data_IF_956916967633
#
_entry.id   IF_956916967633
#
_cell.length_a   1.000
_cell.length_b   1.000
_cell.length_c   1.000
_cell.angle_alpha   90.00
_cell.angle_beta   90.00
_cell.angle_gamma   90.00
#
_symmetry.space_group_name_H-M   'P 1'
#
loop_
_entity.id
_entity.type
_entity.pdbx_description
1 polymer ?
#
# COMPACT_ATOMS: atom_id res chain seq x y z
N UNK A 1 -60.64 33.10 -56.14
CA UNK A 1 -59.93 33.60 -56.87
C UNK A 1 -58.45 33.17 -56.19
N UNK A 2 -56.94 33.10 -56.70
CA UNK A 2 -56.90 31.81 -57.57
C UNK A 2 -55.81 30.86 -57.07
N UNK A 3 -55.92 29.45 -57.63
CA UNK A 3 -55.20 28.49 -57.35
C UNK A 3 -53.82 28.78 -57.38
N UNK A 4 -52.61 27.91 -56.82
CA UNK A 4 -51.92 27.50 -57.22
C UNK A 4 -51.71 25.92 -56.87
N UNK A 5 -51.47 24.62 -57.57
CA UNK A 5 -50.93 23.45 -57.06
C UNK A 5 -50.05 23.32 -57.71
N UNK A 6 -48.53 23.19 -56.99
CA UNK A 6 -47.55 22.19 -57.06
C UNK A 6 -47.05 21.63 -56.09
N UNK A 7 -46.81 20.50 -55.61
CA UNK A 7 -47.07 19.08 -56.59
C UNK A 7 -46.21 17.85 -55.95
N UNK A 8 -46.78 16.51 -55.90
CA UNK A 8 -46.45 15.68 -54.90
C UNK A 8 -45.26 14.86 -55.41
N UNK A 9 -44.52 14.43 -54.44
CA UNK A 9 -43.33 13.54 -54.99
C UNK A 9 -43.28 12.53 -53.69
N UNK A 10 -43.83 11.34 -53.30
CA UNK A 10 -43.52 10.63 -52.81
C UNK A 10 -42.41 9.66 -53.24
N UNK A 11 -41.62 8.74 -52.62
CA UNK A 11 -40.52 7.89 -52.58
C UNK A 11 -39.92 7.80 -51.59
N UNK A 12 -38.77 7.53 -50.63
CA UNK A 12 -39.18 5.25 -50.71
C UNK A 12 -38.92 5.56 -48.90
N UNK A 13 -39.79 4.37 -48.41
CA UNK A 13 -38.92 3.61 -47.57
C UNK A 13 -38.50 2.50 -47.93
N UNK A 14 -36.85 2.40 -46.73
CA UNK A 14 -36.10 1.18 -46.20
C UNK A 14 -36.45 0.27 -45.79
N UNK A 15 -37.48 -1.10 -46.28
CA UNK A 15 -37.28 -2.42 -45.93
C UNK A 15 -37.26 -2.83 -44.32
N UNK A 16 -37.87 -3.31 -43.46
CA UNK A 16 -37.47 -4.28 -42.51
C UNK A 16 -37.46 -5.33 -43.49
N UNK A 17 -36.28 -6.01 -43.44
CA UNK A 17 -36.22 -7.52 -42.75
C UNK A 17 -36.05 -7.94 -41.43
N UNK A 18 -36.74 -9.21 -41.11
CA UNK A 18 -36.59 -9.86 -40.24
C UNK A 18 -35.52 -10.98 -40.38
N UNK A 19 -34.85 -11.13 -39.03
CA UNK A 19 -34.10 -12.16 -38.67
C UNK A 19 -33.48 -12.14 -37.08
N UNK A 20 -33.64 -13.43 -36.34
CA UNK A 20 -34.78 -13.94 -35.26
C UNK A 20 -34.35 -14.16 -33.72
N UNK A 21 -35.04 -14.25 -33.08
CA UNK A 21 -35.08 -14.76 -31.57
C UNK A 21 -33.50 -14.82 -31.02
N UNK A 22 -33.20 -14.86 -29.91
CA UNK A 22 -33.00 -15.16 -28.69
C UNK A 22 -32.78 -16.53 -28.89
N UNK A 23 -31.51 -17.15 -28.29
CA UNK A 23 -31.22 -18.28 -27.53
C UNK A 23 -29.71 -17.76 -27.00
N UNK A 24 -29.67 -18.09 -25.55
CA UNK A 24 -28.37 -18.77 -25.00
C UNK A 24 -27.14 -17.57 -24.50
N UNK A 25 -27.28 -16.87 -23.64
CA UNK A 25 -25.99 -16.37 -22.72
C UNK A 25 -25.19 -18.12 -22.40
N UNK A 26 -24.35 -18.02 -22.26
CA UNK A 26 -23.69 -18.86 -21.19
C UNK A 26 -23.22 -18.69 -19.94
N UNK A 27 -24.01 -18.45 -19.22
CA UNK A 27 -23.81 -18.38 -18.12
C UNK A 27 -22.20 -18.95 -17.69
N UNK A 28 -21.17 -17.86 -16.77
CA UNK A 28 -20.14 -17.87 -16.54
C UNK A 28 -20.03 -19.13 -15.30
N UNK A 29 -20.35 -20.08 -15.57
CA UNK A 29 -19.75 -21.21 -14.44
C UNK A 29 -18.10 -21.39 -14.00
N UNK A 30 -18.49 -20.49 -12.91
CA UNK A 30 -17.18 -21.65 -11.59
C UNK A 30 -15.41 -21.59 -12.80
N UNK A 31 -14.95 -19.95 -12.24
CA UNK A 31 -13.54 -20.19 -12.53
C UNK A 31 -12.70 -21.32 -11.48
N UNK A 32 -12.80 -22.48 -11.89
CA UNK A 32 -11.89 -23.54 -10.59
C UNK A 32 -10.38 -23.32 -10.32
N UNK A 33 -10.33 -23.21 -8.77
CA UNK A 33 -9.42 -22.76 -8.42
C UNK A 33 -8.26 -23.38 -9.20
N UNK A 34 -6.75 -22.63 -9.27
CA UNK A 34 -5.66 -23.44 -9.51
C UNK A 34 -4.77 -24.62 -8.68
N UNK A 35 -4.35 -25.58 -9.09
CA UNK A 35 -3.65 -26.72 -8.08
C UNK A 35 -2.82 -25.89 -7.33
N UNK A 36 -2.71 -26.45 -6.04
CA UNK A 36 -1.91 -25.46 -4.64
C UNK A 36 -0.58 -26.58 -5.86
N UNK A 37 0.56 -26.39 -5.22
CA UNK A 37 1.74 -27.19 -5.71
C UNK A 37 2.18 -28.20 -4.71
N UNK A 38 2.52 -29.50 -4.77
CA UNK A 38 2.69 -30.81 -4.28
C UNK A 38 3.66 -30.30 -3.33
N UNK A 39 4.15 -31.03 -2.10
CA UNK A 39 5.22 -30.63 -1.86
C UNK A 39 6.27 -32.10 -2.12
N UNK A 40 7.09 -31.85 -2.48
CA UNK A 40 8.19 -32.13 -2.78
C UNK A 40 8.65 -33.06 -1.33
N UNK A 41 8.43 -34.32 -0.90
CA UNK A 41 9.27 -35.14 -0.08
C UNK A 41 9.89 -35.23 -0.44
N UNK A 42 11.54 -35.79 0.27
CA UNK A 42 12.17 -36.27 -0.29
C UNK A 42 14.01 -35.36 -0.20
N UNK A 43 14.30 -35.57 0.99
CA UNK A 43 16.17 -35.76 1.06
C UNK A 43 16.39 -36.64 2.09
N UNK A 44 16.68 -37.99 1.89
CA UNK A 44 16.98 -39.02 2.39
C UNK A 44 18.46 -38.60 2.83
N UNK A 45 18.98 -38.33 3.88
CA UNK A 45 20.53 -39.03 4.59
C UNK A 45 20.49 -40.04 4.91
N UNK A 46 21.43 -40.79 3.91
CA UNK A 46 21.81 -42.87 4.90
C UNK A 46 22.56 -42.02 5.44
N UNK A 47 22.33 -42.06 6.90
CA UNK A 47 23.38 -42.57 8.19
C UNK A 47 23.17 -43.95 8.68
N UNK A 48 23.80 -45.02 8.21
CA UNK A 48 24.55 -46.47 9.08
C UNK A 48 26.04 -46.61 9.71
N UNK A 49 25.95 -46.90 10.57
CA UNK A 49 27.13 -47.32 10.91
C UNK A 49 26.87 -46.93 12.56
N UNK A 50 26.29 -47.33 13.70
CA UNK A 50 26.77 -48.65 14.44
C UNK A 50 27.15 -48.34 15.90
N UNK A 51 26.68 -48.76 16.72
CA UNK A 51 26.52 -48.90 18.15
C UNK A 51 27.73 -49.07 19.07
N UNK A 52 27.59 -48.47 20.48
CA UNK A 52 27.58 -49.65 21.29
C UNK A 52 26.82 -48.78 22.50
N UNK A 53 25.66 -49.77 23.06
CA UNK A 53 26.00 -49.71 24.63
C UNK A 53 25.85 -49.33 25.64
N UNK A 54 24.70 -49.76 26.30
CA UNK A 54 24.53 -49.17 27.95
C UNK A 54 24.71 -50.04 28.98
N UNK A 55 24.34 -50.17 30.29
CA UNK A 55 24.07 -48.95 31.17
C UNK A 55 24.88 -48.86 32.32
N UNK A 56 24.73 -48.00 33.40
CA UNK A 56 24.19 -48.31 34.61
C UNK A 56 24.90 -47.15 35.67
N UNK A 57 23.93 -47.05 36.69
CA UNK A 57 24.55 -46.31 38.06
C UNK A 57 23.40 -45.10 38.11
N UNK A 58 22.17 -45.17 38.87
CA UNK A 58 22.14 -45.21 40.36
C UNK A 58 22.06 -43.93 41.43
N UNK A 59 21.79 -43.48 41.67
CA UNK A 59 21.15 -42.46 42.37
C UNK A 59 20.19 -41.79 43.57
N UNK A 60 19.90 -42.07 44.80
CA UNK A 60 18.60 -41.80 45.14
C UNK A 60 18.66 -40.55 46.22
N UNK A 61 17.16 -40.05 45.97
CA UNK A 61 16.56 -39.63 47.67
C UNK A 61 15.88 -38.33 46.83
N UNK A 62 14.59 -38.81 46.93
CA UNK A 62 13.61 -38.78 48.30
C UNK A 62 13.97 -36.86 48.77
N UNK A 63 12.59 -35.88 49.29
CA UNK A 63 11.11 -35.81 49.56
C UNK A 63 10.63 -34.50 49.80
N UNK A 64 9.26 -34.17 49.58
CA UNK A 64 8.32 -33.44 50.28
C UNK A 64 8.01 -31.93 50.06
N UNK A 65 6.86 -31.59 49.35
CA UNK A 65 6.03 -30.73 49.61
C UNK A 65 5.93 -29.68 50.71
N UNK A 66 5.61 -28.40 51.03
CA UNK A 66 4.25 -27.44 49.69
C UNK A 66 4.68 -26.01 50.18
N UNK A 67 4.08 -25.25 48.71
CA UNK A 67 3.69 -23.93 49.00
C UNK A 67 4.05 -22.69 49.50
N UNK A 68 4.00 -21.82 48.66
CA UNK A 68 3.73 -20.10 49.08
C UNK A 68 3.39 -19.35 47.83
N UNK A 69 2.84 -18.49 47.89
CA UNK A 69 2.60 -17.28 46.77
C UNK A 69 3.50 -16.26 47.68
N UNK A 70 3.88 -15.18 46.52
CA UNK A 70 4.16 -13.78 45.89
C UNK A 70 5.80 -13.56 45.85
N UNK A 71 6.18 -12.95 45.00
CA UNK A 71 6.70 -11.97 44.48
C UNK A 71 8.51 -12.26 44.10
N UNK A 72 8.68 -12.15 42.61
CA UNK A 72 9.42 -11.68 41.84
C UNK A 72 9.59 -10.92 40.69
N UNK A 73 10.19 -9.69 41.29
CA UNK A 73 9.96 -8.59 39.54
C UNK A 73 11.27 -8.67 39.20
N UNK A 74 10.84 -8.13 37.69
CA UNK A 74 11.62 -7.54 36.68
C UNK A 74 13.25 -8.25 36.10
N UNK A 75 12.47 -8.77 35.39
CA UNK A 75 13.69 -9.46 34.34
C UNK A 75 13.48 -8.77 32.93
N UNK A 76 14.37 -7.63 33.10
CA UNK A 76 14.41 -6.44 31.57
C UNK A 76 15.16 -7.60 30.34
N UNK A 77 13.71 -7.50 29.46
CA UNK A 77 14.34 -8.14 27.99
C UNK A 77 14.10 -7.29 26.79
N UNK A 78 14.63 -5.59 27.35
CA UNK A 78 14.57 -4.50 26.32
C UNK A 78 16.09 -4.36 25.91
N UNK A 79 16.74 -5.54 24.82
CA UNK A 79 17.62 -4.99 24.04
C UNK A 79 16.96 -6.01 22.60
N UNK A 80 15.85 -4.96 22.46
CA UNK A 80 14.84 -5.43 20.72
C UNK A 80 16.31 -5.66 20.04
N UNK A 81 16.56 -6.15 19.69
CA UNK A 81 17.65 -6.16 18.09
C UNK A 81 16.40 -6.52 17.50
N UNK A 82 15.95 -5.27 17.12
CA UNK A 82 14.64 -5.66 15.47
C UNK A 82 15.52 -6.21 14.67
N UNK A 83 15.06 -7.63 14.03
CA UNK A 83 15.26 -8.12 12.63
C UNK A 83 15.30 -7.02 11.84
N UNK A 84 15.88 -7.28 11.15
CA UNK A 84 15.81 -5.94 10.06
C UNK A 84 14.24 -6.59 9.15
N UNK A 85 13.19 -5.62 9.01
CA UNK A 85 12.40 -6.10 7.95
C UNK A 85 12.66 -6.70 6.68
N UNK A 86 12.62 -8.07 6.73
CA UNK A 86 12.51 -8.92 5.32
C UNK A 86 11.50 -8.13 4.43
N UNK A 87 11.96 -7.78 3.23
CA UNK A 87 10.91 -7.49 2.26
C UNK A 87 10.39 -8.58 1.26
N UNK A 88 11.41 -9.54 0.95
CA UNK A 88 11.14 -11.05 0.98
C UNK A 88 9.79 -11.79 1.45
N UNK A 89 9.31 -11.41 3.15
CA UNK A 89 8.74 -11.99 4.23
C UNK A 89 6.94 -11.43 3.62
N UNK A 90 7.05 -9.78 3.54
CA UNK A 90 6.02 -9.22 3.71
C UNK A 90 5.90 -7.94 2.65
N UNK A 91 7.12 -7.43 1.81
CA UNK A 91 6.83 -6.73 0.77
C UNK A 91 6.81 -5.84 1.51
N UNK A 92 6.03 -4.26 1.25
CA UNK A 92 6.67 -2.99 1.97
C UNK A 92 4.98 -2.78 3.06
N UNK A 93 4.38 -4.12 3.01
CA UNK A 93 3.23 -4.37 4.10
C UNK A 93 3.99 -4.58 5.49
N UNK A 94 3.65 -3.63 6.38
CA UNK A 94 3.96 -4.01 8.04
C UNK A 94 3.61 -5.33 8.05
N UNK A 95 4.67 -6.22 9.40
CA UNK A 95 4.63 -7.19 9.83
C UNK A 95 3.18 -7.61 10.52
N UNK A 96 2.16 -7.02 11.00
CA UNK A 96 0.85 -6.90 11.10
C UNK A 96 -0.08 -6.16 11.12
N UNK A 97 -0.93 -6.56 11.33
CA UNK A 97 -2.46 -5.72 10.80
C UNK A 97 -2.02 -4.25 11.85
N UNK A 98 -2.42 -3.24 10.60
CA UNK A 98 -2.62 -1.76 11.25
C UNK A 98 -3.45 -1.64 12.53
N UNK A 99 -2.81 -0.80 13.56
CA UNK A 99 -3.55 -0.82 15.14
C UNK A 99 -5.29 0.18 14.49
N UNK A 100 -5.88 -0.61 14.88
CA UNK A 100 -7.03 -0.12 14.25
C UNK A 100 -7.68 0.86 15.55
N UNK A 101 -7.36 1.03 16.59
CA UNK A 101 -7.37 2.33 17.55
C UNK A 101 -6.18 2.06 18.41
N UNK A 102 -5.85 3.68 18.70
CA UNK A 102 -5.09 3.64 19.88
C UNK A 102 -5.31 3.98 21.09
N UNK A 103 -4.73 3.70 22.17
CA UNK A 103 -5.57 3.50 23.21
C UNK A 103 -4.84 4.58 24.61
N UNK A 104 -5.83 4.65 25.92
CA UNK A 104 -5.55 5.70 26.80
C UNK A 104 -5.16 6.98 25.84
N UNK A 105 -4.42 7.85 26.03
CA UNK A 105 -4.51 9.06 25.72
C UNK A 105 -4.30 9.60 24.37
N UNK A 106 -4.01 8.79 23.58
CA UNK A 106 -3.51 8.37 22.22
C UNK A 106 -5.07 8.38 21.22
N UNK A 107 -6.10 8.19 22.48
CA UNK A 107 -7.83 7.98 21.54
C UNK A 107 -7.74 9.51 20.97
N UNK A 108 -6.96 10.81 21.98
CA UNK A 108 -7.84 12.11 21.36
C UNK A 108 -7.11 12.37 19.96
N UNK A 109 -5.69 11.94 19.40
CA UNK A 109 -5.29 11.87 17.88
C UNK A 109 -5.94 11.10 17.03
N UNK A 110 -7.00 9.90 17.83
CA UNK A 110 -7.42 9.13 16.59
C UNK A 110 -9.22 9.91 16.52
N UNK A 111 -9.51 10.87 17.66
CA UNK A 111 -10.88 11.65 17.19
C UNK A 111 -9.89 12.49 16.52
N UNK A 112 -9.15 13.32 16.45
CA UNK A 112 -8.58 14.31 15.83
C UNK A 112 -7.93 14.21 14.70
N UNK A 113 -7.90 12.50 13.93
CA UNK A 113 -7.46 12.30 12.75
C UNK A 113 -8.56 11.84 11.67
N UNK A 114 -9.72 11.18 12.50
CA UNK A 114 -11.12 10.62 12.20
C UNK A 114 -12.01 12.33 11.72
N UNK A 115 -12.22 13.45 12.67
CA UNK A 115 -12.39 14.58 12.25
C UNK A 115 -11.82 15.30 11.43
N UNK A 116 -10.66 15.75 11.18
CA UNK A 116 -9.69 16.07 10.22
C UNK A 116 -10.05 15.64 8.68
N UNK A 117 -9.54 14.19 8.59
CA UNK A 117 -10.33 13.26 7.44
C UNK A 117 -11.46 13.64 6.75
N UNK A 118 -12.83 14.45 7.44
CA UNK A 118 -13.91 14.56 7.09
C UNK A 118 -14.16 15.99 7.06
N UNK A 119 -13.54 16.98 7.32
CA UNK A 119 -13.52 18.24 7.65
C UNK A 119 -14.11 19.35 6.16
N UNK A 120 -14.96 19.92 6.18
CA UNK A 120 -15.11 20.12 4.79
C UNK A 120 -14.06 20.74 3.96
N UNK A 121 -12.98 21.55 4.71
CA UNK A 121 -12.37 22.60 4.16
C UNK A 121 -10.93 22.00 5.09
N UNK A 122 -9.51 23.03 3.97
CA UNK A 122 -8.35 23.13 5.04
C UNK A 122 -8.47 24.13 6.65
N UNK A 123 -9.26 25.19 6.20
CA UNK A 123 -9.44 25.99 7.59
C UNK A 123 -10.40 25.30 8.53
N UNK A 124 -11.04 24.32 8.40
CA UNK A 124 -11.96 23.39 9.36
C UNK A 124 -11.26 22.36 9.98
N UNK A 125 -10.24 21.95 9.19
CA UNK A 125 -9.49 20.77 9.48
C UNK A 125 -7.98 21.69 10.47
N UNK A 126 -7.35 23.15 10.17
CA UNK A 126 -6.82 23.90 10.85
C UNK A 126 -7.59 23.76 12.59
N UNK A 127 -8.73 24.52 12.25
CA UNK A 127 -9.12 25.05 13.74
C UNK A 127 -9.65 23.55 14.81
N UNK A 128 -9.55 21.95 14.00
CA UNK A 128 -9.23 21.42 14.78
C UNK A 128 -7.71 21.07 15.91
N UNK A 129 -6.97 21.29 14.96
CA UNK A 129 -5.72 21.62 15.95
C UNK A 129 -5.42 22.20 16.84
N UNK A 130 -5.99 23.71 16.34
CA UNK A 130 -5.68 24.73 16.98
C UNK A 130 -6.68 24.63 18.49
N UNK A 131 -7.62 23.75 18.63
CA UNK A 131 -8.66 23.55 19.36
C UNK A 131 -8.14 22.39 20.16
N UNK A 132 -7.14 21.24 19.84
CA UNK A 132 -6.44 20.62 20.72
C UNK A 132 -5.11 21.12 21.53
N UNK A 133 -5.01 21.98 20.39
CA UNK A 133 -3.51 23.27 21.11
C UNK A 133 -3.62 23.57 22.37
N UNK A 134 -4.93 24.27 22.05
CA UNK A 134 -5.77 25.05 23.81
C UNK A 134 -6.11 24.60 24.84
N UNK A 135 -6.56 22.61 24.41
CA UNK A 135 -6.72 21.87 25.08
C UNK A 135 -5.57 21.01 25.82
N UNK A 136 -4.34 21.53 25.75
CA UNK A 136 -3.08 21.39 26.25
C UNK A 136 -2.83 19.60 26.01
N UNK A 137 -3.86 19.01 24.79
CA UNK A 137 -3.75 18.11 23.96
C UNK A 137 -2.26 17.73 23.11
N UNK A 138 -2.02 18.29 22.54
CA UNK A 138 -0.76 18.51 21.80
C UNK A 138 0.48 18.03 22.39
N UNK A 139 0.50 18.77 23.95
CA UNK A 139 1.78 19.04 24.58
C UNK A 139 1.62 17.69 25.71
N UNK A 140 0.44 17.51 25.36
CA UNK A 140 0.48 15.89 26.38
C UNK A 140 0.69 14.48 25.87
N UNK A 141 0.50 14.81 24.45
CA UNK A 141 0.52 13.93 23.38
C UNK A 141 2.03 13.08 23.10
N UNK A 142 3.08 14.81 22.66
CA UNK A 142 4.27 15.05 23.12
C UNK A 142 5.02 14.13 23.88
N UNK A 143 4.83 14.58 25.28
CA UNK A 143 5.60 14.27 26.46
C UNK A 143 5.47 12.60 26.43
N UNK A 144 4.63 12.07 25.63
CA UNK A 144 4.04 10.57 26.21
C UNK A 144 4.75 9.86 24.97
N UNK A 145 5.72 10.51 23.77
CA UNK A 145 5.64 9.87 22.31
C UNK A 145 6.85 8.67 23.01
N UNK A 146 8.08 8.83 23.83
CA UNK A 146 8.94 8.25 24.04
C UNK A 146 8.37 6.76 24.80
N UNK A 147 6.82 6.76 25.52
CA UNK A 147 6.50 5.24 25.82
C UNK A 147 5.95 4.82 24.47
N UNK A 148 6.11 4.83 23.54
CA UNK A 148 5.57 4.32 22.38
C UNK A 148 6.34 3.21 21.96
N UNK A 149 5.40 2.12 21.68
CA UNK A 149 6.33 0.66 20.82
C UNK A 149 6.27 1.58 19.44
N UNK A 150 6.83 0.92 19.05
CA UNK A 150 7.28 1.12 17.18
C UNK A 150 5.86 1.46 16.24
N UNK A 151 5.48 -0.37 16.71
CA UNK A 151 3.92 -0.48 16.11
C UNK A 151 2.84 0.80 16.50
N UNK A 152 2.94 0.88 17.67
CA UNK A 152 2.21 2.48 17.97
C UNK A 152 2.55 3.70 17.19
N UNK A 153 3.82 4.12 17.48
CA UNK A 153 4.54 4.68 16.92
C UNK A 153 4.04 5.38 15.14
N UNK A 154 4.11 4.28 14.35
CA UNK A 154 3.65 3.85 13.38
C UNK A 154 2.01 4.63 12.97
N UNK A 155 1.40 3.63 13.71
CA UNK A 155 0.42 4.00 14.13
C UNK A 155 -0.67 5.63 14.39
N UNK A 156 0.52 6.42 15.20
CA UNK A 156 0.77 7.63 15.76
C UNK A 156 0.86 8.28 14.27
N UNK A 157 2.23 8.01 12.92
CA UNK A 157 2.55 9.14 12.55
C UNK A 157 1.54 8.76 11.15
N UNK A 158 0.34 7.47 11.28
CA UNK A 158 -0.58 7.51 10.07
C UNK A 158 -1.44 8.69 10.48
N UNK A 159 -2.13 8.98 12.03
CA UNK A 159 -2.68 9.68 12.22
C UNK A 159 -2.09 11.23 11.76
N UNK A 160 -1.06 11.69 12.28
CA UNK A 160 -0.67 12.89 12.12
C UNK A 160 -0.72 13.04 10.41
N UNK A 161 -0.21 11.86 9.60
CA UNK A 161 -0.54 12.27 8.08
C UNK A 161 -1.64 12.40 7.69
N UNK A 162 -2.80 11.94 8.08
CA UNK A 162 -3.69 12.10 7.61
C UNK A 162 -4.13 13.74 8.30
N UNK A 163 -4.29 14.04 9.38
CA UNK A 163 -4.14 15.77 10.25
C UNK A 163 -3.29 16.63 9.12
N UNK A 164 -2.53 16.13 9.00
CA UNK A 164 -0.80 17.17 8.01
C UNK A 164 -1.92 17.75 7.06
N UNK A 165 -2.10 16.50 5.83
CA UNK A 165 -2.77 16.40 4.31
C UNK A 165 -3.84 17.12 4.54
N UNK A 166 -4.79 16.83 5.66
CA UNK A 166 -5.82 17.81 5.75
C UNK A 166 -5.94 19.07 5.99
N UNK A 167 -4.74 19.68 6.67
CA UNK A 167 -4.39 20.75 6.37
C UNK A 167 -3.97 21.69 5.73
N UNK A 168 -3.38 20.89 4.67
CA UNK A 168 -2.53 21.54 3.62
C UNK A 168 -1.18 21.55 3.65
N UNK A 169 -0.24 20.35 4.91
CA UNK A 169 1.10 20.79 5.36
C UNK A 169 1.58 19.43 4.26
N UNK A 170 1.50 18.96 3.33
CA UNK A 170 1.69 17.87 2.85
C UNK A 170 3.21 17.93 2.59
N UNK A 171 4.23 19.39 2.28
CA UNK A 171 5.19 19.38 2.31
C UNK A 171 6.31 20.29 3.22
N UNK A 172 5.48 20.36 4.11
CA UNK A 172 6.31 21.11 5.55
C UNK A 172 7.36 19.94 6.33
N UNK A 173 8.54 20.67 6.55
CA UNK A 173 9.21 20.37 7.42
C UNK A 173 8.90 20.39 8.37
N UNK A 174 8.86 19.64 9.80
CA UNK A 174 8.61 19.88 10.99
C UNK A 174 9.73 20.75 11.42
N UNK A 175 10.68 20.59 11.47
CA UNK A 175 12.15 21.21 11.97
C UNK A 175 11.99 22.50 11.32
N UNK A 176 11.45 22.63 10.34
CA UNK A 176 12.25 24.13 9.49
C UNK A 176 11.43 25.08 10.05
N UNK A 177 12.04 26.49 10.15
CA UNK A 177 11.84 27.33 10.98
C UNK A 177 10.51 28.27 10.06
N UNK A 178 10.56 28.33 9.05
CA UNK A 178 9.48 28.39 8.19
C UNK A 178 8.20 27.86 8.48
N UNK A 179 8.41 26.45 9.02
CA UNK A 179 7.03 25.53 9.20
C UNK A 179 6.25 26.38 10.21
N UNK A 180 6.88 26.83 11.20
CA UNK A 180 6.26 27.66 12.20
C UNK A 180 5.29 28.83 12.00
N UNK A 181 5.22 29.60 10.84
CA UNK A 181 4.68 30.45 10.27
C UNK A 181 3.57 30.20 9.47
N UNK A 182 3.61 28.88 8.99
CA UNK A 182 2.58 28.27 8.36
C UNK A 182 1.37 27.34 8.96
N UNK A 183 1.99 26.48 10.33
CA UNK A 183 1.24 25.36 11.29
C UNK A 183 1.38 25.32 12.45
N UNK A 184 0.55 25.26 13.42
CA UNK A 184 0.72 25.13 15.18
C UNK A 184 2.01 24.79 15.37
N UNK A 185 2.83 25.33 16.42
CA UNK A 185 3.81 24.96 16.60
C UNK A 185 4.08 23.72 17.42
N UNK A 186 2.80 23.02 18.60
CA UNK A 186 2.88 21.96 19.34
C UNK A 186 2.27 21.18 18.31
N UNK A 187 1.59 21.27 17.01
CA UNK A 187 1.91 20.15 16.51
C UNK A 187 2.92 19.63 15.58
N UNK A 188 3.61 20.50 15.16
CA UNK A 188 5.19 20.36 14.60
C UNK A 188 6.10 19.81 15.70
N UNK A 189 5.72 19.89 16.52
CA UNK A 189 6.48 19.48 17.36
C UNK A 189 6.03 17.79 17.88
N UNK A 190 5.06 17.76 17.75
CA UNK A 190 4.56 16.57 17.87
C UNK A 190 4.54 15.65 16.79
N UNK A 191 4.54 16.26 15.50
CA UNK A 191 4.76 15.52 14.38
C UNK A 191 6.43 15.17 14.52
N UNK A 192 7.98 16.15 15.12
CA UNK A 192 8.96 16.11 14.70
C UNK A 192 9.47 15.08 15.81
N UNK A 193 8.70 14.39 16.69
CA UNK A 193 8.71 13.73 17.94
C UNK A 193 8.53 12.09 17.57
N UNK A 194 7.54 12.02 16.75
CA UNK A 194 6.70 11.38 16.00
C UNK A 194 7.72 10.39 14.76
N UNK A 195 8.66 11.53 13.90
CA UNK A 195 8.95 10.96 12.97
C UNK A 195 10.52 10.69 13.46
N UNK A 196 10.39 11.46 14.19
CA UNK A 196 11.92 10.90 15.16
C UNK A 196 11.93 9.45 15.64
N UNK A 197 10.70 8.79 16.61
CA UNK A 197 10.58 7.70 17.15
C UNK A 197 10.26 6.88 16.00
N UNK A 198 9.73 7.14 15.04
CA UNK A 198 10.26 5.69 13.61
C UNK A 198 10.90 5.76 12.89
N UNK A 199 11.99 6.91 13.23
CA UNK A 199 13.20 6.92 11.94
C UNK A 199 13.14 7.08 10.48
N UNK A 200 11.87 8.27 10.24
CA UNK A 200 11.40 8.65 9.26
C UNK A 200 10.85 10.05 8.78
N UNK A 201 11.18 11.04 8.61
CA UNK A 201 11.32 12.39 8.60
C UNK A 201 9.94 13.15 7.42
N UNK A 202 10.12 12.15 6.49
CA UNK A 202 9.46 13.07 5.50
C UNK A 202 7.87 11.66 5.08
N UNK A 203 7.48 11.03 6.18
CA UNK A 203 6.02 10.02 6.20
C UNK A 203 4.87 10.39 5.66
N UNK A 204 4.85 12.21 5.27
CA UNK A 204 3.51 12.58 5.32
C UNK A 204 3.20 12.00 3.54
N UNK A 205 2.89 10.82 3.45
CA UNK A 205 2.44 10.81 1.71
C UNK A 205 1.69 9.57 1.69
N UNK A 206 1.57 8.71 0.28
CA UNK A 206 0.32 8.26 -0.31
C UNK A 206 0.73 6.79 0.66
N UNK A 207 2.16 6.27 0.56
CA UNK A 207 2.93 5.20 1.30
C UNK A 207 1.98 4.85 2.70
N UNK A 208 2.66 6.34 3.59
CA UNK A 208 2.40 5.69 4.61
C UNK A 208 0.56 5.96 4.88
N UNK A 209 0.08 6.64 4.07
CA UNK A 209 -1.52 6.73 4.70
C UNK A 209 -2.18 5.18 3.92
N UNK A 210 -1.76 4.61 2.97
CA UNK A 210 -2.16 3.12 2.24
C UNK A 210 -1.75 2.39 3.32
N UNK A 211 -0.07 2.21 3.60
CA UNK A 211 0.06 0.55 4.49
C UNK A 211 -0.60 0.77 5.88
N UNK A 212 -0.78 1.70 6.16
CA UNK A 212 -1.22 1.96 7.96
C UNK A 212 -2.56 2.50 8.11
N UNK A 213 -3.78 2.45 7.02
CA UNK A 213 -4.91 2.69 7.26
C UNK A 213 -5.52 1.86 6.85
N UNK A 214 -5.79 1.06 7.17
CA UNK A 214 -6.77 -0.46 6.79
C UNK A 214 -6.66 -1.30 7.51
N UNK A 215 -7.73 -2.17 7.74
CA UNK A 215 -8.30 -3.26 8.47
C UNK A 215 -8.87 -4.49 8.05
N UNK A 216 -8.74 -5.37 8.12
CA UNK A 216 -9.92 -6.56 7.56
C UNK A 216 -11.64 -5.83 8.07
N UNK A 217 -12.23 -6.09 7.37
CA UNK A 217 -13.78 -6.07 8.09
C UNK A 217 -14.02 -6.34 8.96
N UNK A 218 -13.94 -8.00 9.27
CA UNK A 218 -14.33 -8.43 10.01
C UNK A 218 -12.94 -9.39 10.93
N UNK A 219 -13.28 -9.92 11.65
CA UNK A 219 -11.92 -10.48 12.29
C UNK A 219 -11.41 -11.92 11.58
N UNK A 220 -10.03 -12.07 11.14
CA UNK A 220 -9.75 -13.16 10.45
C UNK A 220 -10.55 -14.45 11.40
N UNK A 221 -10.63 -15.55 10.96
CA UNK A 221 -11.22 -16.99 11.43
C UNK A 221 -10.56 -17.80 12.11
N UNK A 222 -9.11 -17.57 10.82
CA UNK A 222 -7.47 -18.50 11.37
C UNK A 222 -6.21 -17.34 11.18
N UNK A 223 -5.26 -17.38 11.69
CA UNK A 223 -3.83 -16.92 11.56
C UNK A 223 -3.79 -17.12 9.64
N UNK A 224 -4.17 -15.52 9.36
CA UNK A 224 -3.23 -15.60 7.58
C UNK A 224 -2.20 -14.49 7.95
N UNK A 225 -1.20 -15.13 6.85
CA UNK A 225 0.15 -13.90 6.68
C UNK A 225 -0.58 -12.51 6.21
N UNK A 226 -0.33 -11.52 6.68
CA UNK A 226 -0.56 -10.08 6.18
C UNK A 226 -1.04 -9.83 4.59
N UNK A 227 0.02 -10.74 3.73
CA UNK A 227 -0.35 -10.18 2.59
C UNK A 227 -1.23 -10.88 1.85
N UNK A 228 -1.37 -12.35 2.53
CA UNK A 228 -2.78 -13.12 2.20
C UNK A 228 -4.18 -11.87 2.77
N UNK A 229 -3.83 -11.67 4.22
CA UNK A 229 -5.15 -11.24 4.42
C UNK A 229 -5.26 -9.76 3.97
N UNK A 230 -4.29 -8.85 3.23
CA UNK A 230 -4.71 -7.85 2.43
C UNK A 230 -5.18 -8.07 1.47
N UNK A 231 -4.92 -8.99 0.70
CA UNK A 231 -5.23 -9.74 -0.72
C UNK A 231 -6.86 -10.39 -0.80
N UNK A 232 -6.92 -11.18 0.44
CA UNK A 232 -8.16 -11.97 0.36
C UNK A 232 -9.25 -11.41 1.04
N UNK A 233 -9.42 -10.73 1.65
CA UNK A 233 -10.51 -10.12 2.75
C UNK A 233 -10.91 -8.86 2.54
N UNK A 234 -12.25 -8.89 2.91
CA UNK A 234 -12.58 -7.22 2.85
C UNK A 234 -11.97 -6.42 3.78
N UNK A 235 -11.80 -5.18 2.93
CA UNK A 235 -10.59 -4.31 3.76
C UNK A 235 -11.52 -2.92 3.47
N UNK A 236 -11.12 -2.54 5.25
CA UNK A 236 -11.74 -1.01 5.69
C UNK A 236 -10.63 -0.01 5.68
N UNK A 237 -10.59 1.28 6.12
CA UNK A 237 -9.91 2.39 6.17
C UNK A 237 -10.19 2.47 7.90
N UNK A 238 -9.29 2.74 8.67
CA UNK A 238 -8.68 2.99 9.69
C UNK A 238 -9.68 4.35 9.78
N UNK A 239 -8.88 5.23 9.54
CA UNK A 239 -9.83 7.13 9.23
C UNK A 239 -10.26 7.01 8.22
N UNK A 240 -11.62 7.10 7.89
CA UNK A 240 -12.22 7.14 6.61
C UNK A 240 -12.22 8.70 6.12
N UNK A 241 -12.13 9.08 5.00
CA UNK A 241 -12.50 10.24 4.13
C UNK A 241 -14.11 10.74 4.12
N UNK A 242 -14.50 9.25 3.95
CA UNK A 242 -15.91 9.83 4.00
C UNK A 242 -16.80 9.64 5.19
N UNK A 243 -17.57 10.66 5.73
CA UNK A 243 -18.47 10.50 6.56
C UNK A 243 -18.75 8.76 7.22
N UNK A 244 -19.06 8.74 8.78
CA UNK A 244 -19.38 7.37 8.89
C UNK A 244 -20.86 7.19 8.36
N UNK A 245 -21.38 6.14 8.30
CA UNK A 245 -22.94 5.36 7.28
C UNK A 245 -22.98 5.97 5.69
N UNK A 246 -21.31 6.59 5.40
CA UNK A 246 -22.15 7.19 3.86
C UNK A 246 -20.71 6.21 3.40
N UNK A 247 -20.79 5.50 1.99
CA UNK A 247 -20.13 4.94 0.89
C UNK A 247 -18.65 5.68 0.81
N UNK A 248 -17.51 4.65 0.79
CA UNK A 248 -16.43 4.99 0.61
C UNK A 248 -15.62 6.11 -0.26
N UNK A 249 -14.60 6.92 -0.01
CA UNK A 249 -14.62 8.13 -0.84
C UNK A 249 -13.21 7.59 -1.88
N UNK A 250 -13.61 8.43 -3.43
CA UNK A 250 -12.57 7.68 -4.09
C UNK A 250 -10.97 7.29 -2.84
N UNK A 251 -10.38 8.68 -2.82
CA UNK A 251 -9.73 8.68 -1.73
C UNK A 251 -9.37 7.24 -0.59
N UNK A 252 -10.60 6.80 -0.20
CA UNK A 252 -10.29 6.09 0.55
C UNK A 252 -10.31 4.96 0.24
N UNK A 253 -10.79 4.46 -1.24
CA UNK A 253 -10.70 3.26 -2.22
C UNK A 253 -9.43 3.01 -2.90
N UNK A 254 -8.64 4.94 -3.20
CA UNK A 254 -7.50 4.72 -4.07
C UNK A 254 -6.04 4.05 -2.60
N UNK A 255 -7.03 4.13 -1.33
CA UNK A 255 -5.62 3.83 -0.32
C UNK A 255 -5.31 2.17 -0.48
N UNK A 256 -7.12 2.28 0.03
CA UNK A 256 -7.42 0.33 -0.21
C UNK A 256 -6.44 -0.50 -1.55
N UNK A 257 -6.87 0.21 -2.64
CA UNK A 257 -6.44 -0.46 -4.19
C UNK A 257 -4.80 -0.13 -3.73
N UNK A 258 -4.21 0.41 -3.16
CA UNK A 258 -2.96 0.78 -3.16
C UNK A 258 -2.43 -0.13 -2.23
N UNK A 259 -2.78 -0.31 -0.57
CA UNK A 259 -2.69 -1.24 -0.37
C UNK A 259 -2.77 -3.04 -0.72
N UNK A 260 -3.82 -3.28 -1.66
CA UNK A 260 -3.67 -4.25 -1.94
C UNK A 260 -2.75 -4.65 -3.08
N UNK A 261 -2.04 -3.46 -3.87
CA UNK A 261 -1.47 -3.27 -4.94
C UNK A 261 0.28 -4.20 -4.16
N UNK A 262 0.25 -3.52 -2.57
CA UNK A 262 1.54 -3.99 -2.11
C UNK A 262 1.33 -5.27 -1.83
N UNK A 263 0.42 -5.66 -1.47
CA UNK A 263 0.11 -7.07 -1.22
C UNK A 263 0.17 -7.90 -1.79
N UNK A 264 -0.08 -7.58 -3.62
CA UNK A 264 0.19 -8.85 -4.62
C UNK A 264 1.20 -8.42 -4.78
N UNK A 265 1.94 -7.50 -4.87
CA UNK A 265 3.70 -6.74 -4.99
C UNK A 265 4.84 -7.46 -4.58
N UNK A 266 4.29 -8.70 -3.47
CA UNK A 266 5.54 -9.19 -2.85
C UNK A 266 5.74 -10.47 -3.72
N UNK A 267 5.09 -10.64 -4.81
CA UNK A 267 5.90 -11.49 -5.73
C UNK A 267 6.87 -11.19 -6.25
N UNK A 268 6.73 -9.70 -6.77
CA UNK A 268 7.88 -9.22 -7.60
C UNK A 268 9.34 -9.48 -6.69
N UNK A 269 9.36 -9.49 -5.54
CA UNK A 269 10.26 -9.38 -4.63
C UNK A 269 10.74 -10.47 -4.51
N UNK A 270 9.83 -11.55 -4.15
CA UNK A 270 10.65 -13.10 -4.51
C UNK A 270 11.44 -13.33 -5.89
N UNK A 271 10.97 -12.83 -6.96
CA UNK A 271 11.49 -12.94 -8.31
C UNK A 271 12.92 -11.83 -7.87
N UNK A 272 12.94 -11.41 -7.25
CA UNK A 272 13.95 -9.73 -7.67
C UNK A 272 15.13 -10.83 -7.35
N UNK A 273 15.47 -11.87 -6.02
CA UNK A 273 16.37 -12.34 -5.90
C UNK A 273 17.24 -13.44 -6.32
N UNK A 274 16.05 -14.13 -7.64
CA UNK A 274 16.70 -14.84 -8.91
C UNK A 274 17.36 -14.00 -9.57
N UNK A 275 17.24 -12.62 -10.04
CA UNK A 275 17.18 -11.68 -10.70
C UNK A 275 18.80 -10.90 -10.62
N UNK A 276 18.84 -10.93 -9.40
CA UNK A 276 20.17 -10.21 -8.60
C UNK A 276 21.38 -10.71 -8.81
N UNK A 277 22.21 -9.40 -8.87
CA UNK A 277 23.47 -10.51 -8.79
C UNK A 277 24.01 -11.92 -10.13
N UNK A 278 22.50 -11.97 -10.79
CA UNK A 278 23.14 -13.35 -12.18
C UNK A 278 23.40 -12.43 -12.95
N UNK A 279 24.53 -13.18 -13.61
CA UNK A 279 24.84 -13.00 -14.96
C UNK A 279 23.64 -13.37 -15.60
N UNK A 280 23.12 -11.79 -16.82
CA UNK A 280 22.13 -11.76 -17.61
C UNK A 280 21.79 -13.56 -18.60
N UNK A 281 23.19 -14.36 -18.48
CA UNK A 281 23.28 -15.60 -19.76
C UNK A 281 23.11 -17.02 -18.84
N UNK A 282 22.05 -16.43 -17.13
CA UNK A 282 21.99 -17.99 -16.53
C UNK A 282 20.57 -18.02 -16.92
N UNK A 283 20.25 -19.43 -17.33
CA UNK A 283 19.04 -20.46 -17.89
C UNK A 283 18.49 -19.87 -17.38
N UNK A 284 18.08 -19.56 -15.59
CA UNK A 284 16.87 -18.93 -15.24
C UNK A 284 16.36 -17.74 -15.43
N UNK A 285 16.88 -16.71 -16.02
CA UNK A 285 16.92 -15.32 -16.30
C UNK A 285 15.55 -15.23 -16.94
N UNK A 286 15.53 -15.94 -18.03
CA UNK A 286 13.92 -16.15 -19.19
C UNK A 286 13.00 -16.67 -18.41
N UNK A 287 12.67 -17.19 -17.38
CA UNK A 287 12.18 -17.75 -16.67
C UNK A 287 11.45 -16.82 -15.50
N UNK A 288 12.35 -16.21 -14.89
CA UNK A 288 12.07 -15.36 -14.00
C UNK A 288 11.26 -14.10 -14.20
N UNK A 289 11.98 -13.54 -15.61
CA UNK A 289 11.18 -12.37 -16.51
C UNK A 289 9.84 -12.60 -17.16
N UNK A 290 9.60 -13.89 -17.38
CA UNK A 290 8.13 -14.36 -17.98
C UNK A 290 7.27 -14.31 -16.72
N UNK A 291 8.02 -14.99 -15.24
CA UNK A 291 7.04 -14.87 -14.23
C UNK A 291 7.33 -13.09 -13.53
N UNK A 292 8.15 -13.00 -14.01
CA UNK A 292 7.98 -11.08 -13.74
C UNK A 292 6.66 -10.72 -14.60
N UNK A 293 6.66 -11.31 -15.91
CA UNK A 293 5.07 -10.56 -16.57
C UNK A 293 3.80 -10.61 -16.37
N UNK A 294 3.93 -12.10 -15.72
CA UNK A 294 2.48 -12.37 -15.51
C UNK A 294 2.04 -12.28 -14.13
N UNK A 295 3.05 -11.52 -12.61
CA UNK A 295 2.87 -10.93 -11.97
C UNK A 295 2.33 -9.21 -12.21
N UNK A 296 3.01 -8.44 -13.08
CA UNK A 296 2.77 -7.25 -13.60
C UNK A 296 1.08 -7.10 -14.18
N UNK A 297 0.58 -8.21 -15.13
CA UNK A 297 -0.08 -8.09 -15.48
C UNK A 297 -1.88 -8.42 -14.63
N UNK A 298 -1.07 -9.11 -13.59
CA UNK A 298 -2.07 -9.40 -12.31
C UNK A 298 -2.05 -8.31 -11.46
N UNK A 299 -1.11 -7.74 -11.18
CA UNK A 299 -1.42 -6.08 -10.81
C UNK A 299 -1.97 -5.60 -11.24
N UNK A 300 -1.87 -5.51 -12.97
CA UNK A 300 -2.54 -4.03 -13.48
C UNK A 300 -4.25 -4.25 -13.60
N UNK A 301 -4.66 -5.67 -13.90
CA UNK A 301 -6.01 -6.58 -14.17
C UNK A 301 -6.56 -6.01 -12.68
N UNK A 302 -5.71 -6.17 -11.31
CA UNK A 302 -6.38 -5.75 -10.06
C UNK A 302 -7.04 -4.27 -10.13
N UNK A 303 -5.55 -3.28 -10.43
CA UNK A 303 -6.10 -2.03 -10.79
C UNK A 303 -7.03 -1.64 -11.47
N UNK A 304 -7.60 -2.18 -12.41
CA UNK A 304 -8.24 -2.21 -13.97
C UNK A 304 -9.96 -2.80 -13.06
N UNK A 305 -9.81 -3.64 -11.96
CA UNK A 305 -10.72 -3.96 -11.74
C UNK A 305 -11.48 -3.50 -10.42
N UNK A 306 -10.14 -2.69 -9.84
CA UNK A 306 -10.64 -1.46 -8.37
C UNK A 306 -11.43 -0.28 -9.42
N UNK A 307 -10.59 0.27 -10.94
CA UNK A 307 -10.85 1.18 -11.51
C UNK A 307 -12.69 2.00 -11.39
N UNK A 308 -13.26 1.19 -11.34
CA UNK A 308 -14.93 0.84 -11.55
C UNK A 308 -15.80 0.99 -10.51
N UNK A 309 -15.68 0.60 -9.41
CA UNK A 309 -15.65 0.91 -7.98
C UNK A 309 -15.59 2.79 -7.57
N UNK A 310 -13.49 2.97 -7.44
CA UNK A 310 -13.14 3.58 -7.38
C UNK A 310 -13.80 5.46 -8.11
N UNK A 311 -14.32 4.98 -9.25
CA UNK A 311 -14.92 6.26 -10.45
C UNK A 311 -16.35 6.89 -9.11
N UNK A 312 -16.96 5.28 -9.53
CA UNK A 312 -18.79 5.69 -9.21
C UNK A 312 -18.42 6.43 -7.51
N UNK A 313 -17.42 6.08 -6.61
CA UNK A 313 -17.07 6.53 -5.38
C UNK A 313 -17.75 8.25 -5.15
N UNK A 314 -18.36 8.95 -4.17
CA UNK A 314 -18.08 10.21 -3.99
C UNK A 314 -16.99 10.62 -3.79
N UNK A 315 -16.20 12.36 -4.36
CA UNK A 315 -15.38 12.94 -3.97
C UNK A 315 -16.20 13.84 -3.80
N UNK A 316 -14.94 14.97 -2.63
CA UNK A 316 -14.91 16.19 -2.03
C UNK A 316 -14.02 17.05 -2.84
N UNK A 317 -13.99 17.95 -2.82
CA UNK A 317 -13.23 19.40 -2.88
C UNK A 317 -11.88 18.85 -1.72
N UNK A 318 -11.68 18.84 -0.82
CA UNK A 318 -10.98 18.56 -0.10
C UNK A 318 -9.59 17.77 -0.13
N UNK A 319 -10.75 16.32 -0.55
CA UNK A 319 -10.04 15.10 -1.05
C UNK A 319 -9.08 15.09 -2.35
N UNK A 320 -9.73 15.56 -3.32
CA UNK A 320 -8.92 16.23 -4.50
C UNK A 320 -7.57 17.40 -4.39
N UNK A 321 -7.93 18.21 -3.19
CA UNK A 321 -6.99 19.29 -2.31
C UNK A 321 -6.11 18.42 -2.05
N UNK A 322 -6.33 17.57 -1.07
CA UNK A 322 -4.91 16.91 -0.92
C UNK A 322 -4.32 15.90 -1.71
N UNK A 323 -5.25 15.35 -2.91
CA UNK A 323 -4.43 13.96 -3.90
C UNK A 323 -3.43 15.60 -4.70
N UNK A 324 -4.06 16.50 -4.93
CA UNK A 324 -3.04 17.27 -6.00
C UNK A 324 -1.93 17.57 -5.27
N UNK A 325 -2.05 18.33 -3.74
CA UNK A 325 -0.69 18.40 -3.27
C UNK A 325 0.13 17.14 -2.74
N UNK A 326 -0.22 16.22 -2.46
CA UNK A 326 0.53 14.87 -2.67
C UNK A 326 1.10 14.86 -4.01
N UNK A 327 0.31 15.00 -4.97
CA UNK A 327 0.93 15.10 -6.45
C UNK A 327 2.07 15.72 -6.57
N UNK A 328 2.10 17.32 -6.06
CA UNK A 328 2.96 18.03 -6.21
C UNK A 328 4.29 17.49 -5.66
N UNK A 329 3.87 16.86 -4.61
CA UNK A 329 5.25 16.57 -3.68
C UNK A 329 6.08 15.09 -4.61
N UNK A 330 5.44 14.78 -5.01
CA UNK A 330 6.10 12.82 -5.86
C UNK A 330 5.46 11.96 -4.63
N UNK A 331 4.25 12.33 -3.87
CA UNK A 331 3.86 11.75 -2.59
C UNK A 331 2.76 10.60 -3.01
N UNK A 332 2.82 10.44 -3.59
CA UNK A 332 1.72 9.42 -4.66
C UNK A 332 1.95 7.78 -4.71
N UNK A 333 3.55 8.12 -5.26
CA UNK A 333 4.14 6.76 -5.92
C UNK A 333 4.16 5.20 -4.72
N UNK A 334 3.48 4.37 -5.20
CA UNK A 334 3.56 3.14 -4.34
C UNK A 334 4.80 2.66 -3.99
N UNK A 335 5.71 1.87 -2.97
CA UNK A 335 6.74 1.64 -3.46
C UNK A 335 7.04 0.02 -4.09
N UNK A 336 5.66 -0.78 -4.26
CA UNK A 336 5.69 -1.51 -5.06
C UNK A 336 6.32 -1.38 -6.80
N UNK A 337 5.93 0.26 -7.35
CA UNK A 337 5.70 0.64 -8.55
C UNK A 337 7.20 0.85 -8.62
N UNK A 338 7.86 1.40 -7.30
CA UNK A 338 10.04 1.23 -7.45
C UNK A 338 10.31 0.39 -7.65
N UNK A 339 9.89 -0.83 -6.73
CA UNK A 339 10.69 -1.74 -6.77
C UNK A 339 10.81 -2.60 -8.33
N UNK A 340 9.58 -2.73 -8.67
CA UNK A 340 9.12 -3.15 -10.66
C UNK A 340 10.46 -2.60 -11.02
N UNK A 341 10.49 -1.30 -10.89
CA UNK A 341 11.63 -0.30 -11.48
C UNK A 341 12.66 -0.89 -11.47
N UNK A 342 12.87 -1.20 -9.83
CA UNK A 342 14.60 -1.29 -10.09
C UNK A 342 14.98 -2.70 -10.14
N UNK A 343 13.75 -4.10 -10.14
CA UNK A 343 14.17 -5.44 -10.38
C UNK A 343 14.64 -5.39 -11.48
N UNK A 344 13.84 -4.43 -12.98
CA UNK A 344 14.24 -4.78 -14.44
C UNK A 344 15.80 -3.61 -14.30
N UNK A 345 16.50 -3.18 -13.77
CA UNK A 345 17.17 -2.62 -13.62
C UNK A 345 17.12 -0.85 -14.42
N UNK A 346 15.55 -0.86 -14.35
CA UNK A 346 15.12 0.63 -15.27
C UNK A 346 15.27 1.66 -14.05
N UNK A 347 15.26 1.40 -12.42
CA UNK A 347 15.69 1.97 -11.78
C UNK A 347 17.35 3.21 -11.37
N UNK A 348 18.11 3.39 -12.78
CA UNK A 348 18.86 4.08 -12.51
C UNK A 348 18.82 5.07 -13.74
N UNK A 349 18.20 4.97 -15.20
CA UNK A 349 18.22 5.71 -16.22
C UNK A 349 17.05 6.39 -16.40
N UNK A 350 15.77 6.45 -15.76
CA UNK A 350 14.51 6.86 -16.54
C UNK A 350 14.59 8.11 -15.13
N UNK A 351 14.72 8.47 -14.41
CA UNK A 351 14.51 9.48 -13.42
C UNK A 351 16.21 9.56 -13.02
N UNK A 352 16.77 11.40 -13.34
CA UNK A 352 17.38 11.68 -12.62
C UNK A 352 17.44 11.36 -11.51
N UNK A 353 18.89 10.85 -10.87
CA UNK A 353 19.14 10.31 -9.47
C UNK A 353 18.28 11.41 -8.45
N UNK A 354 18.54 12.63 -8.50
CA UNK A 354 17.44 13.34 -7.98
C UNK A 354 16.51 13.58 -7.79
N UNK A 355 15.48 12.93 -8.96
CA UNK A 355 14.20 13.03 -8.89
C UNK A 355 13.96 11.57 -8.28
N UNK A 356 14.83 10.70 -7.84
CA UNK A 356 14.47 9.45 -7.39
C UNK A 356 14.09 9.50 -5.86
N UNK A 357 15.70 10.21 -5.57
CA UNK A 357 16.08 10.88 -3.52
C UNK A 357 14.48 11.26 -3.84
N UNK A 358 14.14 12.12 -4.22
CA UNK A 358 12.71 13.31 -4.12
C UNK A 358 11.48 11.83 -4.31
N UNK A 359 11.40 10.90 -4.52
CA UNK A 359 10.52 9.94 -4.87
C UNK A 359 10.78 9.18 -3.14
N UNK A 360 11.79 8.90 -3.05
CA UNK A 360 11.94 8.02 -1.85
C UNK A 360 12.10 8.22 -0.59
N UNK A 361 12.41 9.90 -0.56
CA UNK A 361 12.11 10.68 0.66
C UNK A 361 11.18 9.66 1.45
N UNK A 362 9.51 9.38 0.94
CA UNK A 362 8.45 9.05 2.02
C UNK A 362 8.37 8.05 1.98
N UNK A 363 9.44 7.15 1.98
CA UNK A 363 9.75 5.51 2.10
C UNK A 363 10.97 5.49 3.71
N UNK A 364 10.66 5.03 4.49
CA UNK A 364 11.53 4.19 5.86
C UNK A 364 12.82 4.29 4.89
N UNK A 365 14.03 4.55 6.38
CA UNK A 365 15.66 4.19 6.09
C UNK A 365 15.33 2.49 5.41
N UNK A 366 15.18 1.74 5.92
CA UNK A 366 15.41 0.32 5.18
C UNK A 366 14.32 0.16 3.87
N UNK A 367 13.74 0.78 3.69
CA UNK A 367 12.92 0.26 2.57
C UNK A 367 14.04 0.97 1.42
N UNK A 368 14.12 2.62 1.77
CA UNK A 368 14.77 2.77 0.57
C UNK A 368 16.67 2.58 0.34
N UNK A 369 16.68 2.24 1.65
CA UNK A 369 18.26 0.91 1.09
C UNK A 369 18.41 0.10 0.60
N UNK A 370 16.53 -0.61 0.60
CA UNK A 370 16.43 -2.06 -0.07
C UNK A 370 16.41 -1.93 -1.11
N UNK A 371 15.19 -0.66 -1.89
CA UNK A 371 15.49 -0.65 -3.08
C UNK A 371 17.18 0.49 -3.66
N UNK A 372 17.56 0.83 -3.05
CA UNK A 372 18.98 1.15 -3.39
C UNK A 372 19.93 -0.13 -4.00
N UNK A 373 19.85 -0.87 -3.09
CA UNK A 373 20.87 -2.41 -3.48
C UNK A 373 20.06 -2.83 -4.39
N UNK A 374 18.87 -3.10 -4.69
CA UNK A 374 18.10 -3.20 -5.92
C UNK A 374 18.29 -2.97 -7.19
N UNK A 375 18.78 -1.67 -6.93
CA UNK A 375 18.84 -1.06 -8.12
C UNK A 375 20.73 -1.20 -8.68
N UNK A 376 21.45 -1.84 -7.85
CA UNK A 376 22.86 -2.03 -8.36
C UNK A 376 22.84 -3.47 -8.71
N UNK A 377 22.06 -4.40 -7.59
CA UNK A 377 22.15 -5.72 -7.88
C UNK A 377 21.32 -6.30 -9.16
N UNK A 378 20.54 -5.19 -9.83
CA UNK A 378 19.69 -5.92 -10.67
C UNK A 378 19.69 -5.26 -12.13
N UNK A 379 21.01 -4.34 -11.92
CA UNK A 379 21.31 -3.18 -13.04
C UNK A 379 21.95 -4.03 -14.00
N UNK A 380 22.74 -5.28 -13.57
CA UNK A 380 22.96 -6.15 -15.61
C UNK A 380 21.59 -6.40 -16.55
N UNK A 381 20.79 -6.81 -15.37
CA UNK A 381 19.08 -7.36 -16.19
C UNK A 381 18.93 -6.40 -17.92
N UNK A 382 19.36 -5.09 -17.40
CA UNK A 382 18.96 -4.44 -18.40
C UNK A 382 19.88 -4.35 -19.20
N UNK A 383 20.77 -4.74 -19.39
CA UNK A 383 21.68 -5.27 -20.64
C UNK A 383 20.93 -6.05 -21.43
N UNK A 384 20.01 -7.31 -21.08
CA UNK A 384 19.17 -7.93 -22.36
C UNK A 384 18.31 -7.29 -23.08
N UNK A 385 18.40 -5.80 -22.85
CA UNK A 385 17.85 -4.99 -23.70
C UNK A 385 18.46 -4.29 -24.82
N UNK A 386 19.85 -4.55 -24.90
CA UNK A 386 20.85 -4.51 -25.98
C UNK A 386 21.22 -5.68 -26.86
N UNK A 387 20.54 -6.67 -26.39
CA UNK A 387 21.13 -8.28 -26.25
C UNK A 387 20.29 -8.68 -27.97
N UNK A 388 20.39 -9.69 -28.96
CA UNK A 388 19.56 -9.84 -29.92
C UNK A 388 18.95 -11.10 -29.37
N UNK A 389 17.51 -11.99 -29.71
CA UNK A 389 16.98 -13.22 -29.32
C UNK A 389 15.57 -12.90 -28.59
N UNK A 390 15.55 -14.18 -28.02
CA UNK A 390 14.11 -14.57 -26.94
C UNK A 390 14.63 -14.10 -25.84
N UNK A 391 15.52 -13.55 -25.41
CA UNK A 391 15.75 -13.05 -23.83
C UNK A 391 15.59 -11.86 -24.08
N UNK A 392 15.56 -11.20 -24.82
CA UNK A 392 15.38 -9.44 -24.91
C UNK A 392 13.82 -8.87 -25.75
N UNK A 393 13.27 -10.08 -25.87
CA UNK A 393 11.80 -10.06 -26.49
C UNK A 393 11.61 -10.39 -24.99
N UNK A 394 11.76 -10.88 -24.01
CA UNK A 394 11.14 -10.95 -22.71
C UNK A 394 11.42 -10.06 -21.47
N UNK A 395 12.76 -9.57 -22.13
CA UNK A 395 12.59 -8.14 -21.11
C UNK A 395 12.05 -7.13 -21.65
N UNK A 396 11.66 -6.74 -22.86
CA UNK A 396 11.35 -5.99 -23.73
C UNK A 396 9.41 -6.00 -23.26
N UNK A 397 8.86 -7.18 -23.08
CA UNK A 397 7.22 -7.46 -23.11
C UNK A 397 7.17 -7.03 -21.21
N UNK A 398 8.48 -7.51 -20.55
CA UNK A 398 8.42 -7.08 -18.66
C UNK A 398 8.47 -5.29 -18.68
N UNK A 399 9.49 -4.77 -19.61
CA UNK A 399 9.06 -2.86 -19.57
C UNK A 399 8.04 -2.75 -19.96
N UNK A 400 7.64 -3.24 -21.22
CA UNK A 400 5.98 -2.65 -21.94
C UNK A 400 4.83 -3.00 -20.93
N UNK A 401 4.53 -4.18 -20.13
CA UNK A 401 3.87 -4.52 -19.12
C UNK A 401 3.71 -3.86 -17.78
N UNK A 402 5.33 -3.10 -17.33
CA UNK A 402 5.81 -2.02 -16.32
C UNK A 402 5.15 -0.34 -16.68
N UNK A 403 5.44 -0.45 -17.83
CA UNK A 403 4.25 0.69 -18.64
C UNK A 403 3.22 1.30 -18.49
N UNK A 404 2.64 0.08 -19.10
CA UNK A 404 0.96 -0.15 -18.93
C UNK A 404 0.40 -0.19 -17.36
N UNK A 405 1.57 -1.12 -16.48
CA UNK A 405 1.20 -0.90 -15.00
C UNK A 405 1.15 0.43 -14.56
N UNK A 406 1.78 1.28 -14.47
CA UNK A 406 2.48 2.58 -14.36
C UNK A 406 0.84 3.41 -14.73
N UNK A 407 0.75 3.59 -16.45
CA UNK A 407 0.03 4.23 -16.97
C UNK A 407 -1.48 3.63 -16.02
N UNK A 408 -1.80 2.74 -16.45
CA UNK A 408 -3.03 2.26 -15.11
C UNK A 408 -3.08 2.94 -14.02
N UNK A 409 -2.04 2.73 -13.45
CA UNK A 409 -2.75 3.30 -11.96
C UNK A 409 -2.42 4.31 -12.14
N UNK A 410 -1.40 5.55 -12.59
CA UNK A 410 -1.63 7.02 -13.17
C UNK A 410 -3.02 7.40 -13.05
N UNK A 411 -3.54 6.37 -14.16
CA UNK A 411 -5.06 6.77 -14.28
C UNK A 411 -5.85 6.53 -13.49
N UNK A 412 -5.85 5.64 -12.20
CA UNK A 412 -6.44 5.30 -11.20
C UNK A 412 -6.23 6.47 -10.13
N UNK A 413 -4.90 7.16 -10.32
CA UNK A 413 -5.19 8.60 -9.39
C UNK A 413 -5.90 9.65 -9.71
N UNK A 414 -5.50 9.89 -11.28
CA UNK A 414 -6.85 10.88 -12.17
C UNK A 414 -7.71 10.68 -11.66
N UNK A 415 -8.47 9.55 -11.81
CA UNK A 415 -10.08 9.36 -11.55
C UNK A 415 -10.36 9.32 -9.93
N UNK A 416 -9.46 8.91 -9.18
CA UNK A 416 -9.74 10.06 -7.77
C UNK A 416 -9.51 10.92 -7.47
N UNK A 417 -8.98 11.83 -8.27
CA UNK A 417 -8.48 13.36 -7.90
C UNK A 417 -9.43 13.99 -9.20
N UNK A 418 -10.50 12.93 -9.41
CA UNK A 418 -11.31 14.00 -10.95
C UNK A 418 -12.88 14.47 -9.85
N UNK A 419 -12.81 16.15 -10.79
CA UNK A 419 -14.17 16.39 -9.69
C UNK A 419 -15.42 14.90 -10.07
N UNK A 420 -15.97 14.96 -8.85
CA UNK A 420 -17.76 14.40 -9.76
C UNK A 420 -18.48 15.15 -10.27
N UNK A 421 -18.93 15.08 -11.45
CA UNK A 421 -20.02 15.81 -12.56
C UNK A 421 -21.29 16.01 -11.21
N UNK A 422 -21.70 17.16 -11.08
CA UNK A 422 -22.79 17.57 -10.69
C UNK A 422 -23.98 17.31 -11.19
N UNK A 423 -25.01 15.97 -11.05
CA UNK A 423 -26.00 15.98 -12.13
C UNK A 423 -26.57 17.05 -12.32
N UNK A 424 -26.60 16.90 -14.04
CA UNK A 424 -27.51 18.29 -14.70
C UNK A 424 -29.31 18.18 -14.06
N UNK A 425 -28.93 19.12 -12.93
CA UNK A 425 -30.45 19.49 -12.64
C UNK A 425 -31.30 20.23 -13.62
N UNK A 426 -31.98 19.27 -13.95
CA UNK A 426 -33.11 19.44 -15.35
C UNK A 426 -33.72 21.01 -14.54
N UNK A 427 -33.61 22.11 -15.63
CA UNK A 427 -34.13 23.30 -15.93
C UNK A 427 -36.00 23.02 -14.86
N UNK A 428 -36.38 23.68 -14.30
CA UNK A 428 -38.10 23.38 -13.77
C UNK A 428 -38.25 24.25 -14.63
#
# INVERSE_FOLDING_TARGET
MGDTAIMKMTMAEPVNAAGPTSDGIPSAAHATPLPAPRRATGWDRAETGAEPVGPESKGQSAAARPGRADGEADGSADASTVAPHDPCAHGFLPERPPVRSLIGTWTRLDAMARAAAIAPDRAAAVALVERAHRADELAALRQRVSRLSLRNAEAAAMRIAVIAVSCGWCGLDPQAPAAREVADEAFLDLWAAIAHRIDHDQFVALPTLALHNWAPERKPRRHIPIDQLARTEALVPIVRWAPEGQPLSRLDRLMLAATRLEAHGIWLFRLAETLAGRSPDDSSTPTALRRLVRVQHALRAQLLAEAAELSAAPATPQQRAVLGALAGQGALEPPVLQAADAVLGIGARRMREGRRQLLRRHLPAQHRAWLSAMDRHCAPVRTLAHRGGPDAAVYREAQESLIALRRTYTALVQAAARPTAAPLTKAA
#
